data_IF_482873150947
#
_entry.id   IF_482873150947
#
_cell.length_a   1.000
_cell.length_b   1.000
_cell.length_c   1.000
_cell.angle_alpha   90.00
_cell.angle_beta   90.00
_cell.angle_gamma   90.00
#
_symmetry.space_group_name_H-M   'P 1'
#
loop_
_entity.id
_entity.type
_entity.pdbx_description
1 polymer ?
#
# COMPACT_ATOMS: atom_id res chain seq x y z
N UNK A 1 -10.54 0.77 -8.98
CA UNK A 1 -9.64 1.74 -9.47
C UNK A 1 -10.61 2.68 -10.60
N UNK A 2 -11.29 2.83 -11.10
CA UNK A 2 -11.79 3.29 -12.35
C UNK A 2 -12.54 4.88 -11.60
N UNK A 3 -13.92 4.50 -10.51
CA UNK A 3 -14.42 5.31 -9.81
C UNK A 3 -13.13 6.35 -9.45
N UNK A 4 -11.34 5.54 -8.88
CA UNK A 4 -10.93 6.51 -8.10
C UNK A 4 -10.35 7.59 -9.14
N UNK A 5 -9.98 7.18 -10.27
CA UNK A 5 -9.60 7.54 -11.73
C UNK A 5 -10.24 9.10 -11.70
N UNK A 6 -11.36 8.90 -12.04
CA UNK A 6 -12.65 9.53 -12.59
C UNK A 6 -12.62 10.66 -11.59
N UNK A 7 -12.45 10.13 -10.13
CA UNK A 7 -12.64 11.69 -9.10
C UNK A 7 -11.74 12.52 -8.84
N UNK A 8 -10.50 12.49 -10.05
CA UNK A 8 -9.08 12.53 -9.32
C UNK A 8 -9.45 13.96 -9.91
N UNK A 9 -9.91 14.25 -10.88
CA UNK A 9 -9.56 15.52 -11.78
C UNK A 9 -10.21 16.37 -11.18
N UNK A 10 -9.25 17.95 -11.33
CA UNK A 10 -10.66 19.30 -10.44
C UNK A 10 -11.30 20.07 -11.28
N UNK A 11 -10.41 19.86 -12.44
CA UNK A 11 -11.11 21.06 -13.35
C UNK A 11 -12.00 20.38 -14.72
N UNK A 12 -10.72 19.38 -15.16
CA UNK A 12 -11.40 18.46 -16.94
C UNK A 12 -11.13 17.10 -16.59
N UNK A 13 -11.90 16.62 -17.13
CA UNK A 13 -11.88 15.06 -16.98
C UNK A 13 -11.59 14.77 -18.32
N UNK A 14 -10.59 14.02 -18.88
CA UNK A 14 -10.83 13.54 -20.67
C UNK A 14 -10.40 12.39 -20.54
N UNK A 15 -11.02 11.37 -21.01
CA UNK A 15 -11.46 9.92 -21.20
C UNK A 15 -10.95 9.67 -22.93
N UNK A 16 -10.23 8.85 -22.77
CA UNK A 16 -9.57 8.17 -24.37
C UNK A 16 -10.01 6.91 -24.36
N UNK A 17 -10.69 6.51 -25.37
CA UNK A 17 -11.07 4.83 -25.56
C UNK A 17 -10.63 4.54 -26.86
N UNK A 18 -9.93 3.35 -27.29
CA UNK A 18 -9.70 2.93 -28.55
C UNK A 18 -10.24 1.59 -29.16
N UNK A 19 -10.99 1.55 -29.61
CA UNK A 19 -11.72 0.33 -30.17
C UNK A 19 -11.84 -0.21 -31.85
N UNK A 20 -11.31 -1.49 -31.87
CA UNK A 20 -10.52 -1.56 -33.19
C UNK A 20 -12.26 -1.77 -34.35
N UNK A 21 -13.10 -2.29 -33.81
CA UNK A 21 -14.60 -2.77 -34.13
C UNK A 21 -15.52 -2.09 -33.80
N UNK A 22 -15.40 -0.56 -33.67
CA UNK A 22 -15.89 0.23 -32.45
C UNK A 22 -17.72 0.31 -33.23
N UNK A 23 -18.42 0.38 -34.37
CA UNK A 23 -19.61 0.17 -34.61
C UNK A 23 -20.10 -1.08 -33.76
N UNK A 24 -19.44 -2.14 -34.33
CA UNK A 24 -20.33 -3.56 -33.80
C UNK A 24 -20.23 -3.12 -32.34
N UNK A 25 -19.04 -2.76 -31.46
CA UNK A 25 -18.66 -2.78 -30.56
C UNK A 25 -20.36 -1.58 -29.34
N UNK A 26 -20.35 -0.79 -30.46
CA UNK A 26 -21.41 0.36 -29.73
C UNK A 26 -22.78 -0.01 -30.04
N UNK A 27 -23.00 -1.03 -31.09
CA UNK A 27 -24.21 -1.41 -31.32
C UNK A 27 -24.41 -2.22 -30.24
N UNK A 28 -23.62 -3.52 -29.91
CA UNK A 28 -23.76 -4.45 -28.89
C UNK A 28 -24.13 -3.69 -27.57
N UNK A 29 -23.18 -2.63 -26.89
CA UNK A 29 -23.44 -1.81 -25.80
C UNK A 29 -24.96 -0.92 -25.55
N UNK A 30 -24.74 -1.06 -26.90
CA UNK A 30 -26.72 0.18 -27.31
C UNK A 30 -27.43 -1.17 -26.87
N UNK A 31 -27.64 -1.65 -27.26
CA UNK A 31 -28.73 -3.22 -27.02
C UNK A 31 -28.62 -3.36 -25.86
N UNK A 32 -27.67 -3.41 -24.91
CA UNK A 32 -27.67 -3.61 -23.13
C UNK A 32 -27.54 -2.44 -22.27
N UNK A 33 -27.50 -0.88 -23.07
CA UNK A 33 -27.85 0.00 -22.58
C UNK A 33 -29.41 0.74 -22.09
N UNK A 34 -29.48 0.38 -20.88
CA UNK A 34 -30.78 1.32 -20.11
C UNK A 34 -30.83 2.05 -18.90
N UNK A 35 -31.67 3.07 -18.25
CA UNK A 35 -31.38 3.79 -17.49
C UNK A 35 -32.27 3.17 -16.63
N UNK A 36 -31.88 3.30 -15.33
CA UNK A 36 -31.03 2.83 -15.15
C UNK A 36 -29.84 1.77 -15.44
N UNK A 37 -28.68 1.85 -15.99
CA UNK A 37 -27.86 0.81 -16.17
C UNK A 37 -28.26 -0.57 -15.08
N UNK A 38 -28.37 -1.87 -15.95
CA UNK A 38 -28.78 -2.69 -15.18
C UNK A 38 -27.39 -3.52 -14.42
N UNK A 39 -27.13 -4.64 -13.38
CA UNK A 39 -26.29 -5.25 -13.20
C UNK A 39 -25.84 -5.76 -14.22
N UNK A 40 -26.26 -6.74 -15.03
CA UNK A 40 -25.90 -7.67 -16.23
C UNK A 40 -25.13 -6.80 -17.02
N UNK A 41 -25.83 -5.55 -17.54
CA UNK A 41 -24.99 -5.20 -18.85
C UNK A 41 -23.89 -4.59 -17.82
N UNK A 42 -23.69 -4.21 -16.84
CA UNK A 42 -22.35 -4.14 -16.48
C UNK A 42 -20.82 -5.14 -16.43
N UNK A 43 -21.47 -6.42 -16.02
CA UNK A 43 -20.91 -7.73 -16.19
C UNK A 43 -20.48 -7.87 -17.06
N UNK A 44 -21.14 -7.75 -18.50
CA UNK A 44 -20.66 -7.90 -19.70
C UNK A 44 -19.99 -7.44 -20.50
N UNK A 45 -19.66 -6.34 -19.72
CA UNK A 45 -18.35 -5.20 -20.24
C UNK A 45 -16.81 -5.96 -20.45
N UNK A 46 -16.52 -5.81 -20.86
CA UNK A 46 -15.06 -6.31 -21.27
C UNK A 46 -14.11 -5.80 -20.79
N UNK A 47 -14.00 -4.26 -20.84
CA UNK A 47 -12.91 -3.38 -20.92
C UNK A 47 -13.43 -2.21 -19.78
N UNK A 48 -13.01 -1.08 -19.35
CA UNK A 48 -13.43 -0.06 -18.38
C UNK A 48 -14.10 1.03 -19.23
N UNK A 49 -13.49 0.81 -20.64
CA UNK A 49 -14.31 1.96 -21.71
C UNK A 49 -15.87 1.67 -22.19
N UNK A 50 -15.86 -0.08 -22.05
CA UNK A 50 -16.99 -0.67 -21.94
C UNK A 50 -18.19 -0.06 -20.51
N UNK A 51 -17.87 -0.03 -19.26
CA UNK A 51 -18.59 0.71 -18.27
C UNK A 51 -18.56 1.59 -18.29
N UNK A 52 -17.74 2.70 -19.15
CA UNK A 52 -18.51 4.54 -19.25
C UNK A 52 -19.20 4.49 -20.83
N UNK A 53 -19.16 3.87 -21.78
CA UNK A 53 -19.58 3.90 -22.40
C UNK A 53 -21.40 3.61 -22.56
N UNK A 54 -21.29 2.90 -21.10
CA UNK A 54 -23.08 2.18 -21.34
C UNK A 54 -23.76 2.79 -20.56
N UNK A 55 -23.22 3.69 -19.79
CA UNK A 55 -24.39 5.43 -19.08
C UNK A 55 -24.14 6.02 -20.37
N UNK A 56 -22.59 6.27 -21.19
CA UNK A 56 -22.87 7.66 -22.03
C UNK A 56 -23.57 7.68 -23.19
N UNK A 57 -23.91 6.13 -23.46
CA UNK A 57 -24.56 6.13 -24.63
C UNK A 57 -26.32 6.24 -24.70
N UNK A 58 -26.78 6.29 -23.12
CA UNK A 58 -27.97 6.96 -22.52
C UNK A 58 -27.79 8.26 -22.60
N UNK A 59 -26.66 9.43 -22.89
CA UNK A 59 -26.77 10.75 -23.14
C UNK A 59 -26.86 11.18 -24.62
N UNK A 60 -27.62 12.68 -24.02
CA UNK A 60 -27.91 13.63 -25.58
C UNK A 60 -26.79 13.40 -26.33
N UNK A 61 -25.66 14.02 -25.57
CA UNK A 61 -24.20 14.29 -25.79
C UNK A 61 -23.85 12.93 -26.98
N UNK A 62 -23.83 11.97 -26.62
CA UNK A 62 -23.77 10.75 -27.61
C UNK A 62 -24.11 10.55 -28.50
N UNK A 63 -25.18 11.33 -29.39
CA UNK A 63 -25.56 11.11 -30.44
C UNK A 63 -24.27 10.59 -32.10
N UNK A 64 -23.28 11.05 -32.03
CA UNK A 64 -22.40 10.83 -33.27
C UNK A 64 -21.94 9.35 -32.44
N UNK A 65 -21.85 8.66 -31.03
CA UNK A 65 -21.61 7.08 -31.05
C UNK A 65 -22.70 6.52 -31.06
N UNK A 66 -24.04 7.26 -31.14
CA UNK A 66 -25.26 5.88 -31.50
C UNK A 66 -25.24 5.78 -33.25
N UNK A 67 -24.96 7.15 -33.87
CA UNK A 67 -25.19 7.21 -35.50
C UNK A 67 -23.81 6.10 -36.17
N UNK A 68 -22.91 5.85 -35.63
CA UNK A 68 -21.69 5.10 -35.51
C UNK A 68 -22.35 3.87 -35.96
N UNK A 69 -23.19 3.37 -34.41
CA UNK A 69 -23.54 1.84 -34.50
C UNK A 69 -24.78 1.70 -35.70
N UNK A 70 -25.41 2.95 -36.30
CA UNK A 70 -26.77 3.00 -37.32
C UNK A 70 -27.90 3.19 -36.69
N UNK A 71 -27.84 3.71 -35.35
CA UNK A 71 -29.46 4.24 -34.67
C UNK A 71 -29.41 5.54 -34.84
N UNK A 72 -30.11 6.34 -35.44
CA UNK A 72 -30.43 7.53 -35.36
C UNK A 72 -31.94 8.05 -35.14
N UNK A 73 -31.96 7.70 -33.75
CA UNK A 73 -33.44 7.65 -33.25
C UNK A 73 -34.04 8.69 -32.26
N UNK A 74 -34.89 9.32 -32.39
CA UNK A 74 -35.68 9.76 -31.14
C UNK A 74 -36.36 9.28 -29.99
N UNK A 75 -35.22 8.91 -28.63
CA UNK A 75 -35.16 8.18 -27.90
C UNK A 75 -35.16 9.20 -26.49
N UNK A 76 -35.79 9.23 -25.05
CA UNK A 76 -35.39 9.59 -23.87
C UNK A 76 -33.97 9.47 -23.79
N UNK A 77 -33.14 10.56 -23.70
CA UNK A 77 -31.86 10.66 -23.09
C UNK A 77 -31.76 11.33 -22.16
N UNK A 78 -31.16 10.77 -21.19
CA UNK A 78 -30.13 11.37 -19.89
C UNK A 78 -29.71 12.69 -20.77
N UNK A 79 -29.97 14.08 -19.53
CA UNK A 79 -29.59 15.37 -19.43
C UNK A 79 -29.21 15.61 -18.02
N UNK A 80 -28.16 16.38 -17.57
CA UNK A 80 -27.76 16.92 -16.50
C UNK A 80 -26.81 17.72 -16.73
N UNK A 81 -26.98 18.85 -16.03
CA UNK A 81 -25.87 20.22 -15.74
C UNK A 81 -24.66 19.95 -15.88
N UNK A 82 -23.92 18.54 -16.32
CA UNK A 82 -22.53 18.23 -15.96
C UNK A 82 -22.30 18.20 -17.67
N UNK A 83 -21.37 19.66 -18.29
CA UNK A 83 -21.37 19.21 -19.55
C UNK A 83 -20.20 18.14 -20.16
N UNK A 84 -20.95 17.64 -21.24
CA UNK A 84 -20.24 16.47 -21.27
C UNK A 84 -19.83 17.00 -23.06
N UNK A 85 -18.71 16.37 -23.66
CA UNK A 85 -18.34 16.61 -25.10
C UNK A 85 -17.89 15.28 -25.66
N UNK A 86 -18.88 14.34 -26.74
CA UNK A 86 -18.27 13.37 -27.07
C UNK A 86 -18.05 13.95 -28.73
N UNK A 87 -16.16 12.87 -28.90
CA UNK A 87 -15.90 12.99 -30.03
C UNK A 87 -15.47 11.54 -30.26
N UNK A 88 -15.80 11.11 -31.79
CA UNK A 88 -15.75 10.03 -32.08
C UNK A 88 -14.50 10.23 -33.77
N UNK A 89 -13.43 10.01 -33.48
CA UNK A 89 -12.35 9.58 -34.15
C UNK A 89 -12.14 8.29 -35.25
N UNK A 90 -11.97 8.72 -36.56
CA UNK A 90 -11.53 7.36 -37.73
C UNK A 90 -9.59 7.23 -36.81
N UNK A 91 -9.46 5.97 -36.39
CA UNK A 91 -7.97 6.38 -36.01
C UNK A 91 -7.05 6.26 -37.65
N UNK A 92 -7.36 6.51 -38.72
CA UNK A 92 -6.52 6.67 -39.87
C UNK A 92 -6.92 8.36 -39.70
N UNK A 93 -7.67 9.17 -38.93
CA UNK A 93 -7.82 10.53 -39.21
C UNK A 93 -6.24 11.37 -38.51
N UNK A 94 -5.89 10.55 -38.00
CA UNK A 94 -4.86 10.63 -37.00
C UNK A 94 -3.38 10.60 -38.08
N UNK A 95 -3.39 9.53 -38.85
CA UNK A 95 -2.22 9.21 -39.84
C UNK A 95 -2.51 10.35 -40.85
N UNK A 96 -2.21 11.30 -40.44
CA UNK A 96 -1.76 12.03 -41.50
C UNK A 96 -0.94 11.47 -42.06
N UNK A 97 -0.22 11.12 -43.53
CA UNK A 97 0.61 10.91 -44.42
C UNK A 97 1.60 12.57 -44.12
N UNK A 98 1.96 12.43 -43.07
CA UNK A 98 3.60 13.53 -43.27
C UNK A 98 3.96 12.67 -44.77
N UNK A 99 3.70 13.45 -45.82
CA UNK A 99 4.56 13.20 -46.54
C UNK A 99 5.55 13.80 -46.15
N UNK A 100 6.64 13.07 -46.19
CA UNK A 100 8.47 13.15 -45.87
C UNK A 100 8.54 13.61 -47.22
N UNK A 101 8.81 15.03 -47.71
CA UNK A 101 9.05 15.15 -48.31
C UNK A 101 11.06 14.88 -48.68
N UNK A 102 10.23 13.43 -49.22
CA UNK A 102 11.86 12.52 -49.85
C UNK A 102 12.16 13.42 -51.32
N UNK A 103 11.50 14.52 -51.80
CA UNK A 103 12.15 14.95 -52.60
C UNK A 103 12.31 16.79 -52.70
N UNK A 104 12.40 17.35 -51.58
CA UNK A 104 12.62 18.44 -51.37
C UNK A 104 14.44 18.36 -51.23
N UNK A 105 15.15 19.32 -52.22
CA UNK A 105 16.38 19.53 -51.88
C UNK A 105 17.07 20.17 -50.79
N UNK A 106 17.80 18.92 -50.18
CA UNK A 106 18.64 19.39 -49.25
C UNK A 106 19.28 20.75 -48.31
N UNK A 107 19.09 21.49 -49.30
CA UNK A 107 19.37 23.41 -48.99
C UNK A 107 18.27 24.06 -49.04
N UNK A 108 17.46 23.62 -48.88
CA UNK A 108 16.08 24.60 -48.34
C UNK A 108 16.62 24.90 -46.59
N UNK A 109 17.01 26.07 -46.79
CA UNK A 109 17.21 26.95 -45.34
C UNK A 109 16.20 26.52 -44.60
N UNK A 110 15.89 26.50 -43.48
CA UNK A 110 14.59 25.94 -42.64
C UNK A 110 13.77 27.70 -42.67
N UNK A 111 12.72 27.50 -42.45
CA UNK A 111 11.78 29.19 -42.45
C UNK A 111 12.09 29.72 -41.29
N UNK A 112 12.65 31.12 -41.93
CA UNK A 112 12.72 32.11 -40.89
C UNK A 112 11.56 32.17 -39.87
N UNK A 113 10.92 31.51 -39.72
CA UNK A 113 9.53 31.88 -38.58
C UNK A 113 9.65 30.51 -37.45
N UNK A 114 10.73 29.72 -37.72
CA UNK A 114 10.80 29.00 -36.49
C UNK A 114 11.46 29.50 -35.61
N UNK A 115 10.68 29.51 -34.15
CA UNK A 115 11.52 30.01 -32.84
C UNK A 115 12.48 29.60 -32.41
N UNK A 116 13.68 29.84 -32.05
CA UNK A 116 14.91 29.82 -32.27
C UNK A 116 14.51 28.18 -30.69
N UNK A 117 14.86 26.86 -31.02
CA UNK A 117 14.41 26.15 -30.07
C UNK A 117 15.97 26.36 -29.56
N UNK A 118 15.31 26.72 -27.57
CA UNK A 118 16.58 27.00 -27.43
C UNK A 118 16.83 25.54 -26.17
N UNK A 119 18.43 24.78 -26.84
CA UNK A 119 18.28 23.63 -26.53
C UNK A 119 18.94 23.67 -25.29
N UNK A 120 18.82 24.76 -24.45
CA UNK A 120 19.71 25.29 -23.09
C UNK A 120 18.24 24.74 -22.19
N UNK A 121 17.14 24.92 -22.68
CA UNK A 121 16.33 23.87 -21.98
C UNK A 121 15.39 22.55 -22.02
N UNK A 122 16.56 21.89 -22.88
CA UNK A 122 16.65 20.34 -22.84
C UNK A 122 17.35 19.96 -21.95
N UNK A 123 18.58 21.04 -21.24
CA UNK A 123 19.72 20.41 -21.15
C UNK A 123 19.37 21.15 -19.50
N UNK A 124 18.15 21.41 -19.36
CA UNK A 124 17.65 22.14 -17.68
C UNK A 124 17.54 20.76 -16.52
N UNK A 125 18.47 20.87 -16.08
CA UNK A 125 18.57 19.73 -14.57
C UNK A 125 17.75 20.08 -13.19
N UNK A 126 16.82 19.42 -12.95
CA UNK A 126 16.03 19.84 -11.54
C UNK A 126 16.55 19.93 -10.36
N UNK A 127 16.92 21.37 -10.05
CA UNK A 127 17.88 21.53 -8.82
C UNK A 127 17.81 20.69 -7.73
N UNK A 128 16.47 20.45 -7.67
CA UNK A 128 16.33 19.39 -6.29
C UNK A 128 16.07 18.01 -6.59
N UNK A 129 16.50 17.47 -7.90
CA UNK A 129 16.52 16.18 -8.58
C UNK A 129 17.51 15.42 -6.93
N UNK A 130 18.38 15.18 -6.43
CA UNK A 130 18.44 14.56 -5.37
C UNK A 130 17.73 14.15 -3.42
N UNK A 131 16.55 14.95 -4.21
CA UNK A 131 15.64 15.27 -3.10
C UNK A 131 14.21 14.44 -3.01
N UNK A 132 13.80 14.31 -4.84
CA UNK A 132 12.98 13.65 -5.73
C UNK A 132 12.76 12.07 -5.50
N UNK A 133 14.21 11.98 -4.88
CA UNK A 133 14.49 10.63 -4.86
C UNK A 133 14.42 9.85 -3.11
N UNK A 134 14.03 10.53 -2.33
CA UNK A 134 13.76 10.72 -0.64
C UNK A 134 12.31 10.67 -0.64
N UNK A 135 11.76 9.44 -0.13
CA UNK A 135 10.04 9.39 0.24
C UNK A 135 10.02 9.99 0.82
N UNK A 136 8.24 10.92 0.47
CA UNK A 136 8.24 11.94 1.61
C UNK A 136 7.20 11.23 2.97
N UNK A 137 7.12 9.98 2.79
CA UNK A 137 6.78 9.08 4.09
C UNK A 137 7.57 8.01 4.16
N UNK A 138 7.98 7.54 5.49
CA UNK A 138 9.00 6.56 5.96
C UNK A 138 7.88 5.77 7.18
N UNK A 139 7.76 4.51 7.35
CA UNK A 139 7.44 3.55 8.28
C UNK A 139 9.17 3.65 9.28
N UNK A 140 8.42 3.42 10.28
CA UNK A 140 9.73 2.95 11.52
C UNK A 140 10.20 1.65 11.10
N UNK A 141 9.38 0.80 10.82
CA UNK A 141 9.95 -0.23 10.05
C UNK A 141 11.10 -0.73 9.00
N UNK A 142 10.88 0.35 7.79
CA UNK A 142 11.73 0.94 7.01
C UNK A 142 13.16 1.50 6.93
N UNK A 143 13.23 1.89 8.40
CA UNK A 143 14.56 2.03 8.49
C UNK A 143 15.19 1.13 9.59
N UNK A 144 15.00 -0.48 9.35
CA UNK A 144 15.98 -1.22 9.61
C UNK A 144 16.40 -1.82 8.47
N UNK A 145 16.09 -0.93 7.44
CA UNK A 145 16.83 -1.86 6.11
C UNK A 145 15.83 -2.71 5.37
N UNK A 146 16.27 -2.68 3.83
CA UNK A 146 15.26 -3.60 2.81
C UNK A 146 15.35 -5.29 2.86
N UNK A 147 16.70 -4.71 3.29
CA UNK A 147 17.56 -6.78 3.24
C UNK A 147 16.83 -7.76 4.53
N UNK A 148 16.54 -6.96 5.75
CA UNK A 148 15.61 -7.71 6.41
C UNK A 148 13.98 -8.09 6.13
N UNK A 149 13.48 -7.75 5.18
CA UNK A 149 12.05 -7.80 4.95
C UNK A 149 12.35 -8.88 3.29
N UNK A 150 12.97 -8.50 2.83
CA UNK A 150 13.82 -9.66 1.97
C UNK A 150 14.14 -11.47 2.67
N UNK A 151 14.75 -11.33 3.95
CA UNK A 151 15.09 -12.44 4.91
C UNK A 151 13.62 -12.98 5.06
N UNK A 152 12.98 -12.41 6.10
CA UNK A 152 11.41 -12.75 6.59
C UNK A 152 11.09 -13.04 5.51
N UNK A 153 10.99 -13.01 4.03
CA UNK A 153 10.15 -13.33 3.06
C UNK A 153 11.72 -14.87 2.36
N UNK A 154 12.67 -14.93 2.90
CA UNK A 154 13.27 -16.08 2.59
C UNK A 154 13.76 -17.33 2.25
N UNK A 155 12.62 -17.52 3.21
CA UNK A 155 11.78 -19.29 3.54
C UNK A 155 11.24 -19.80 1.56
N UNK A 156 11.29 -18.65 0.12
CA UNK A 156 11.12 -18.40 -0.56
C UNK A 156 12.04 -18.44 -1.54
N UNK A 157 12.74 -19.61 -1.59
CA UNK A 157 14.30 -20.30 -2.52
C UNK A 157 13.59 -19.27 -3.87
N UNK A 158 13.34 -18.31 -4.55
CA UNK A 158 13.02 -17.69 -5.63
C UNK A 158 13.63 -15.96 -5.85
N UNK A 159 14.27 -15.72 -6.96
CA UNK A 159 14.60 -14.48 -7.14
C UNK A 159 13.45 -13.35 -7.31
N UNK A 160 14.00 -12.17 -6.94
CA UNK A 160 12.60 -10.79 -6.76
C UNK A 160 11.79 -10.75 -8.29
N UNK A 161 12.93 -11.08 -9.54
CA UNK A 161 12.21 -10.98 -10.93
C UNK A 161 10.80 -12.28 -11.19
N UNK A 162 11.10 -13.20 -10.55
CA UNK A 162 10.34 -14.38 -10.44
C UNK A 162 8.87 -13.85 -9.61
N UNK A 163 8.76 -13.26 -8.70
CA UNK A 163 7.34 -13.07 -8.17
C UNK A 163 6.57 -12.44 -8.55
N UNK A 164 6.49 -12.29 -9.97
CA UNK A 164 5.50 -11.32 -10.70
C UNK A 164 4.78 -12.62 -11.34
N UNK A 165 5.69 -13.64 -11.24
CA UNK A 165 4.73 -14.75 -12.06
C UNK A 165 3.91 -15.55 -11.23
N UNK A 166 4.23 -15.58 -9.36
CA UNK A 166 3.53 -16.10 -8.55
C UNK A 166 2.41 -16.31 -8.55
N UNK A 167 1.57 -17.54 -8.95
CA UNK A 167 0.02 -17.60 -8.86
C UNK A 167 -0.21 -17.23 -7.42
N UNK A 168 -1.49 -16.72 -7.12
CA UNK A 168 -2.23 -16.39 -5.85
C UNK A 168 -2.15 -17.67 -5.03
N UNK A 169 -2.37 -17.47 -3.77
CA UNK A 169 -2.76 -18.65 -2.79
C UNK A 169 -3.68 -19.41 -2.83
N UNK A 170 -4.93 -18.86 -3.57
CA UNK A 170 -5.79 -19.13 -3.81
C UNK A 170 -6.30 -19.97 -5.13
N UNK A 171 -5.29 -19.88 -6.23
CA UNK A 171 -4.81 -20.98 -7.10
C UNK A 171 -3.53 -21.79 -7.27
N UNK A 172 -2.95 -22.03 -6.43
CA UNK A 172 -2.06 -22.73 -6.00
C UNK A 172 -2.55 -24.36 -4.78
N UNK A 173 -3.24 -23.29 -4.65
CA UNK A 173 -3.94 -24.72 -3.52
C UNK A 173 -2.85 -24.86 -2.09
N UNK A 174 -2.04 -23.70 -1.99
CA UNK A 174 -1.11 -23.72 -0.79
C UNK A 174 -2.06 -23.17 0.39
N UNK A 175 -2.15 -24.43 2.03
CA UNK A 175 -3.07 -23.91 2.88
C UNK A 175 -1.93 -23.42 3.90
N UNK A 176 -0.55 -23.39 3.75
CA UNK A 176 0.40 -23.15 4.96
C UNK A 176 0.65 -21.88 4.99
N UNK A 177 0.51 -21.46 6.14
CA UNK A 177 0.54 -19.69 6.43
C UNK A 177 2.56 -19.39 5.82
N UNK A 178 3.38 -18.09 5.41
CA UNK A 178 4.62 -18.21 5.64
C UNK A 178 4.93 -17.70 6.93
N UNK A 179 6.40 -17.39 7.19
CA UNK A 179 6.52 -17.20 8.66
C UNK A 179 6.17 -15.17 8.88
N UNK A 180 6.19 -14.64 7.92
CA UNK A 180 5.11 -13.25 8.28
C UNK A 180 3.91 -13.32 8.55
N UNK A 181 3.49 -14.41 7.92
CA UNK A 181 1.86 -14.60 8.52
C UNK A 181 1.73 -14.83 9.39
N UNK A 182 2.31 -15.69 10.16
CA UNK A 182 2.01 -16.53 11.48
C UNK A 182 3.24 -15.10 12.41
N UNK A 183 3.88 -14.15 12.02
CA UNK A 183 4.43 -13.44 13.04
C UNK A 183 2.93 -12.78 12.96
N UNK A 184 2.32 -12.00 11.83
CA UNK A 184 1.37 -11.31 12.08
C UNK A 184 0.10 -11.89 13.11
N UNK A 185 0.15 -13.53 13.05
CA UNK A 185 -0.99 -13.61 13.89
C UNK A 185 -0.54 -14.17 15.23
N UNK A 186 0.65 -14.15 15.50
CA UNK A 186 1.40 -14.24 16.99
C UNK A 186 1.08 -12.39 17.38
N UNK A 187 1.47 -11.33 16.66
CA UNK A 187 0.87 -10.05 17.23
C UNK A 187 -0.17 -9.44 17.04
N UNK A 188 -1.27 -10.04 16.26
CA UNK A 188 -2.96 -9.94 16.27
C UNK A 188 -3.15 -10.32 18.15
N UNK A 189 -2.89 -11.50 18.27
CA UNK A 189 -3.00 -12.71 19.61
C UNK A 189 -2.22 -11.35 20.69
N UNK A 190 -0.96 -11.13 20.89
CA UNK A 190 -0.37 -10.33 21.66
C UNK A 190 -1.49 -8.78 21.90
N UNK A 191 -1.51 -8.09 20.88
CA UNK A 191 -2.47 -7.41 20.64
C UNK A 191 -3.88 -7.40 21.83
N UNK A 192 -4.18 -8.34 21.70
CA UNK A 192 -5.93 -8.41 22.31
C UNK A 192 -5.64 -9.57 23.98
N UNK A 193 -4.65 -10.26 23.81
CA UNK A 193 -4.62 -11.00 25.23
C UNK A 193 -4.25 -10.70 26.34
N UNK A 194 -5.38 -11.11 27.39
CA UNK A 194 -5.20 -10.85 29.14
C UNK A 194 -3.96 -11.82 29.13
N UNK A 195 -2.89 -10.38 30.01
CA UNK A 195 -1.68 -10.46 30.64
C UNK A 195 -2.15 -11.26 31.79
N UNK A 196 -2.96 -10.86 32.44
CA UNK A 196 -3.65 -11.74 33.83
C UNK A 196 -3.79 -13.00 34.12
N UNK A 197 -4.28 -13.34 32.77
CA UNK A 197 -4.44 -14.99 32.42
C UNK A 197 -4.03 -15.84 33.69
N UNK A 198 -4.02 -16.98 33.68
CA UNK A 198 -3.03 -18.21 34.04
C UNK A 198 -1.91 -18.88 32.61
N UNK A 199 -0.71 -18.49 33.26
CA UNK A 199 0.27 -18.69 32.15
C UNK A 199 0.12 -20.46 32.16
N UNK A 200 -0.89 -20.89 31.13
CA UNK A 200 -0.65 -22.62 30.90
C UNK A 200 -1.16 -22.50 29.51
N UNK A 201 -1.27 -23.45 28.78
CA UNK A 201 -1.66 -23.75 27.39
C UNK A 201 -2.98 -23.79 26.90
N UNK A 202 -3.73 -24.08 28.48
CA UNK A 202 -5.24 -24.37 28.23
C UNK A 202 -5.95 -22.77 28.02
N UNK A 203 -5.59 -21.73 28.96
CA UNK A 203 -5.68 -20.66 29.07
C UNK A 203 -5.44 -19.91 27.83
N UNK A 204 -4.36 -20.16 26.87
CA UNK A 204 -4.14 -19.25 26.09
C UNK A 204 -4.31 -19.30 25.12
N UNK A 205 -4.95 -21.51 24.72
CA UNK A 205 -5.70 -21.49 23.42
C UNK A 205 -7.23 -21.26 23.99
N UNK A 206 -7.59 -20.89 24.93
CA UNK A 206 -9.12 -19.94 25.03
C UNK A 206 -9.09 -18.93 24.51
N UNK A 207 -7.98 -18.08 25.24
CA UNK A 207 -8.30 -16.66 24.26
C UNK A 207 -7.77 -16.50 22.95
N UNK A 208 -7.04 -17.65 22.23
CA UNK A 208 -6.81 -17.39 20.87
C UNK A 208 -8.87 -18.12 19.96
N UNK A 209 -8.86 -19.04 20.51
CA UNK A 209 -10.29 -19.63 20.22
C UNK A 209 -11.49 -17.78 20.25
N UNK A 210 -11.41 -17.34 21.74
CA UNK A 210 -11.97 -16.13 21.35
C UNK A 210 -12.03 -15.45 20.56
N UNK A 211 -10.60 -15.45 20.32
CA UNK A 211 -9.91 -14.16 18.71
C UNK A 211 -10.93 -14.49 17.90
N UNK A 212 -9.98 -15.42 17.44
CA UNK A 212 -11.24 -16.31 16.19
C UNK A 212 -12.33 -16.34 16.43
N UNK A 213 -13.64 -16.81 17.17
CA UNK A 213 -14.81 -16.91 17.98
C UNK A 213 -15.18 -14.92 17.06
N UNK A 214 -14.00 -14.02 17.35
CA UNK A 214 -14.90 -12.59 16.57
C UNK A 214 -14.05 -12.22 15.97
N UNK A 215 -13.89 -13.22 14.87
CA UNK A 215 -13.43 -13.10 13.93
C UNK A 215 -11.78 -12.11 13.49
N UNK A 216 -11.38 -11.40 14.60
CA UNK A 216 -9.63 -11.52 15.07
C UNK A 216 -8.98 -12.09 14.40
N UNK A 217 -8.65 -13.41 14.11
CA UNK A 217 -8.01 -14.67 14.05
C UNK A 217 -8.98 -15.12 12.91
N UNK A 218 -7.99 -15.71 11.48
CA UNK A 218 -8.90 -16.60 10.69
C UNK A 218 -8.55 -17.92 10.99
N UNK A 219 -9.33 -18.94 10.52
CA UNK A 219 -8.89 -20.61 11.00
C UNK A 219 -7.35 -20.64 11.08
N UNK A 220 -6.75 -20.83 9.77
CA UNK A 220 -5.37 -20.73 9.79
C UNK A 220 -4.78 -20.15 10.56
N UNK A 221 -4.45 -18.83 10.62
CA UNK A 221 -3.89 -17.68 11.69
C UNK A 221 -4.06 -18.54 13.15
N UNK A 222 -5.46 -18.91 13.52
CA UNK A 222 -5.45 -19.74 14.76
C UNK A 222 -4.54 -20.46 15.34
N UNK A 223 -4.68 -21.48 14.21
CA UNK A 223 -4.10 -23.01 13.84
C UNK A 223 -2.43 -22.67 14.02
N UNK A 224 -2.01 -21.44 13.71
CA UNK A 224 -0.47 -21.24 13.52
C UNK A 224 0.26 -20.93 14.79
N UNK A 225 -0.30 -20.29 15.37
CA UNK A 225 0.19 -19.52 16.80
C UNK A 225 0.36 -20.75 17.75
N UNK A 226 1.56 -19.98 17.84
CA UNK A 226 2.62 -20.94 19.06
C UNK A 226 2.41 -20.59 20.52
N UNK A 227 1.43 -21.34 21.13
CA UNK A 227 0.45 -21.13 22.49
C UNK A 227 2.00 -21.37 23.29
N UNK A 228 2.76 -21.94 23.04
CA UNK A 228 4.06 -22.21 24.04
C UNK A 228 4.99 -20.90 24.15
N UNK A 229 4.97 -20.55 23.06
CA UNK A 229 5.64 -19.56 22.81
C UNK A 229 5.59 -18.22 24.02
N UNK A 230 4.14 -18.03 23.85
CA UNK A 230 3.25 -17.31 24.74
C UNK A 230 3.67 -17.04 26.01
N UNK A 231 3.07 -18.70 26.22
CA UNK A 231 3.04 -19.15 28.10
C UNK A 231 4.24 -18.51 28.41
N UNK A 232 5.53 -18.92 27.60
CA UNK A 232 7.05 -18.55 27.75
C UNK A 232 6.94 -17.10 28.20
N UNK A 233 6.48 -16.30 27.59
CA UNK A 233 6.34 -14.90 27.56
C UNK A 233 5.39 -14.54 28.70
N UNK A 234 4.63 -14.83 28.85
CA UNK A 234 3.71 -15.03 30.18
C UNK A 234 4.15 -15.40 31.40
N UNK A 235 5.12 -16.12 31.52
CA UNK A 235 6.43 -16.30 32.61
C UNK A 235 7.54 -15.24 32.77
N UNK A 236 7.89 -14.78 31.69
CA UNK A 236 9.11 -14.07 32.02
C UNK A 236 8.85 -12.46 32.61
N UNK A 237 9.87 -12.03 33.12
CA UNK A 237 10.29 -10.82 33.92
C UNK A 237 9.45 -9.85 33.32
N UNK A 238 9.90 -9.78 32.46
CA UNK A 238 9.24 -8.22 31.38
C UNK A 238 7.53 -8.78 31.39
N UNK A 239 6.78 -9.70 31.19
CA UNK A 239 5.56 -10.12 31.74
C UNK A 239 5.07 -9.68 32.91
N UNK A 240 6.03 -9.67 33.89
CA UNK A 240 5.54 -9.48 35.31
C UNK A 240 5.38 -7.88 35.70
N UNK A 241 6.74 -7.43 35.26
CA UNK A 241 6.69 -5.81 34.97
C UNK A 241 5.42 -5.15 34.08
N UNK A 242 5.37 -6.04 32.90
CA UNK A 242 4.05 -5.36 32.26
C UNK A 242 2.73 -5.29 33.23
N UNK A 243 2.41 -6.62 33.89
CA UNK A 243 1.25 -7.00 34.86
C UNK A 243 1.84 -5.85 35.88
N UNK A 244 2.56 -5.30 36.85
CA UNK A 244 2.60 -4.49 37.36
C UNK A 244 2.29 -3.30 37.13
N UNK A 245 2.32 -2.65 36.16
CA UNK A 245 2.19 -1.53 35.65
C UNK A 245 0.93 -1.52 34.40
N UNK A 246 0.17 -2.21 34.53
CA UNK A 246 -1.31 -2.56 33.76
C UNK A 246 -1.99 -1.33 33.12
N UNK A 247 -2.08 -0.35 34.18
CA UNK A 247 -2.72 1.13 34.75
C UNK A 247 -2.09 1.70 33.07
N UNK A 248 -0.70 1.50 32.40
CA UNK A 248 0.12 2.44 31.94
C UNK A 248 0.31 1.73 30.82
N UNK A 249 -0.45 0.43 30.40
CA UNK A 249 0.12 -0.42 29.64
C UNK A 249 -0.73 0.19 28.16
N UNK A 250 -0.06 0.48 26.79
CA UNK A 250 -0.87 0.47 25.44
C UNK A 250 -0.41 -0.21 24.79
N UNK A 251 -1.44 -0.90 24.17
CA UNK A 251 -0.60 -1.60 23.09
C UNK A 251 -0.90 -1.35 21.24
N UNK A 252 -0.18 -1.69 20.49
CA UNK A 252 -0.21 -0.98 19.08
C UNK A 252 -0.67 0.15 19.18
N UNK A 253 0.31 1.34 19.39
CA UNK A 253 0.33 2.34 19.94
C UNK A 253 0.59 3.33 18.07
N UNK A 254 -0.47 3.96 17.43
CA UNK A 254 -0.11 4.57 16.01
C UNK A 254 0.10 5.84 16.21
N UNK A 255 1.45 5.68 15.98
CA UNK A 255 2.06 7.79 15.68
C UNK A 255 2.18 8.16 14.36
N UNK A 256 2.15 9.59 14.45
CA UNK A 256 2.46 10.01 12.64
C UNK A 256 3.69 11.19 13.58
N UNK A 257 4.60 11.56 12.86
CA UNK A 257 5.82 12.48 13.22
C UNK A 257 6.05 13.11 12.01
N UNK A 258 6.06 14.48 11.77
CA UNK A 258 6.90 15.15 10.94
C UNK A 258 8.30 15.95 11.55
N UNK A 259 9.52 15.00 10.80
CA UNK A 259 11.10 14.93 10.93
C UNK A 259 11.76 15.84 9.93
N UNK A 260 12.67 16.12 10.19
CA UNK A 260 13.50 16.79 8.99
C UNK A 260 13.79 15.55 7.74
N UNK A 261 14.06 15.97 6.98
CA UNK A 261 14.77 14.78 5.80
C UNK A 261 16.15 14.73 6.61
N UNK A 262 17.33 15.83 7.03
CA UNK A 262 18.41 15.39 7.35
C UNK A 262 18.49 14.20 8.53
N UNK A 263 17.60 14.22 9.28
CA UNK A 263 17.54 13.01 10.46
C UNK A 263 17.95 11.75 10.02
N UNK A 264 17.31 11.34 8.30
CA UNK A 264 17.37 10.27 7.72
C UNK A 264 18.48 9.82 6.78
N UNK A 265 19.07 11.06 6.32
CA UNK A 265 19.51 11.09 4.75
C UNK A 265 20.94 12.62 4.96
N UNK A 266 22.23 12.79 4.63
CA UNK A 266 23.02 13.69 4.16
C UNK A 266 22.27 14.46 3.24
N UNK A 267 20.89 14.81 3.02
CA UNK A 267 20.66 16.09 2.17
C UNK A 267 20.27 17.04 2.87
N UNK A 268 20.95 18.32 2.02
CA UNK A 268 20.79 19.66 2.47
C UNK A 268 19.49 19.98 1.90
N UNK A 269 18.75 19.97 2.65
CA UNK A 269 17.04 20.26 2.67
C UNK A 269 16.56 20.35 3.92
N UNK A 270 16.07 21.79 3.75
CA UNK A 270 14.46 21.99 5.09
C UNK A 270 13.17 21.43 4.35
N UNK A 271 13.58 20.31 3.83
CA UNK A 271 12.50 19.31 3.57
C UNK A 271 11.87 18.44 5.10
N UNK A 272 10.75 17.99 5.55
CA UNK A 272 9.95 17.14 6.40
C UNK A 272 9.39 16.28 5.83
N UNK A 273 9.81 14.74 6.26
CA UNK A 273 9.18 13.88 5.83
C UNK A 273 8.48 13.09 6.86
N UNK A 274 7.45 12.57 6.55
CA UNK A 274 6.02 11.41 6.80
C UNK A 274 6.56 10.58 8.02
N UNK A 275 7.23 10.32 9.26
CA UNK A 275 7.64 9.30 10.13
C UNK A 275 6.14 8.83 10.69
N UNK A 276 5.86 7.68 10.15
CA UNK A 276 4.82 6.67 11.12
C UNK A 276 5.33 5.33 11.72
N UNK A 277 4.69 4.82 12.62
CA UNK A 277 4.95 3.89 13.51
C UNK A 277 3.37 3.07 13.95
N UNK A 278 4.10 1.81 14.22
CA UNK A 278 3.05 1.78 15.34
C UNK A 278 4.07 0.43 16.47
N UNK A 279 4.12 0.93 17.78
CA UNK A 279 4.36 0.46 18.87
C UNK A 279 3.39 -0.48 19.24
N UNK A 280 4.24 -1.86 19.15
CA UNK A 280 3.64 -2.79 19.77
C UNK A 280 2.87 -3.02 21.17
N UNK A 281 3.81 -2.63 22.66
CA UNK A 281 3.78 -2.43 23.37
C UNK A 281 4.33 -0.77 24.33
N UNK A 282 3.91 -0.56 24.71
CA UNK A 282 4.63 0.47 25.78
C UNK A 282 4.30 0.20 27.15
N UNK A 283 4.65 0.76 28.47
CA UNK A 283 4.37 1.18 29.82
C UNK A 283 5.33 2.06 31.02
N UNK A 284 4.92 2.87 31.32
CA UNK A 284 5.39 3.78 32.43
C UNK A 284 5.57 3.03 33.38
N UNK A 285 6.98 2.85 34.14
CA UNK A 285 7.51 2.88 35.15
C UNK A 285 8.30 3.67 36.03
N UNK A 286 8.32 4.00 37.29
CA UNK A 286 8.94 4.83 37.49
C UNK A 286 8.97 6.50 37.04
N UNK A 287 7.94 6.07 36.43
CA UNK A 287 7.79 7.68 35.62
C UNK A 287 8.29 7.68 34.07
N UNK A 288 9.11 6.81 34.27
CA UNK A 288 9.83 6.64 32.57
C UNK A 288 9.29 5.67 31.69
N UNK A 289 8.94 5.79 29.91
CA UNK A 289 8.71 4.78 29.60
C UNK A 289 9.58 3.72 29.44
N UNK A 290 9.18 2.09 29.31
CA UNK A 290 9.40 0.89 28.72
C UNK A 290 8.70 0.75 27.86
N UNK A 291 9.50 0.77 26.03
CA UNK A 291 9.27 0.73 25.47
C UNK A 291 9.87 -1.25 25.00
N UNK A 292 8.58 -1.75 23.72
CA UNK A 292 8.70 -3.32 24.27
C UNK A 292 8.29 -3.74 22.67
N UNK A 293 8.86 -4.81 21.75
CA UNK A 293 9.08 -4.69 20.63
C UNK A 293 8.78 -6.23 20.46
N UNK A 294 7.89 -7.22 19.77
CA UNK A 294 7.75 -8.28 19.50
C UNK A 294 8.02 -8.63 18.30
N UNK A 295 9.11 -10.36 18.77
CA UNK A 295 9.74 -10.53 17.54
C UNK A 295 9.17 -11.87 17.17
N UNK A 296 8.85 -12.11 16.02
CA UNK A 296 8.43 -13.68 16.06
C UNK A 296 9.94 -14.14 14.85
N UNK A 297 11.31 -13.57 14.81
CA UNK A 297 12.10 -14.39 13.80
C UNK A 297 12.12 -15.21 14.30
N UNK A 298 13.08 -16.58 13.48
CA UNK A 298 13.30 -17.79 13.57
C UNK A 298 14.88 -17.71 14.32
N UNK A 299 15.18 -17.37 15.23
CA UNK A 299 17.26 -17.01 15.65
C UNK A 299 17.36 -17.97 16.13
N UNK A 300 18.76 -18.36 16.42
CA UNK A 300 19.36 -18.95 17.96
C UNK A 300 19.49 -18.39 18.95
N UNK A 301 20.05 -18.44 20.09
CA UNK A 301 20.49 -17.74 21.17
C UNK A 301 21.76 -16.34 20.78
N UNK A 302 22.34 -17.33 20.03
CA UNK A 302 23.97 -16.62 19.48
C UNK A 302 23.69 -15.64 18.34
N UNK A 303 22.45 -15.77 18.05
CA UNK A 303 21.77 -14.74 16.97
C UNK A 303 21.36 -13.10 17.48
N UNK A 304 20.84 -13.17 19.03
CA UNK A 304 20.35 -12.18 19.49
C UNK A 304 20.98 -10.57 19.32
N UNK A 305 21.94 -10.79 19.68
CA UNK A 305 22.79 -9.20 19.72
C UNK A 305 22.73 -8.63 18.49
N UNK A 306 22.96 -9.80 17.44
CA UNK A 306 23.15 -8.67 15.76
C UNK A 306 21.81 -8.32 15.69
N UNK A 307 20.81 -9.80 15.88
CA UNK A 307 19.46 -8.89 15.23
C UNK A 307 18.96 -8.07 15.68
N UNK A 308 19.47 -7.77 17.42
CA UNK A 308 19.07 -6.52 18.47
C UNK A 308 19.50 -5.23 17.81
N UNK A 309 20.59 -5.26 17.05
CA UNK A 309 21.34 -4.27 16.55
C UNK A 309 20.73 -4.06 15.17
N UNK A 310 19.88 -4.78 14.48
CA UNK A 310 18.66 -4.48 13.23
C UNK A 310 17.98 -3.74 13.88
N UNK A 311 17.19 -4.11 14.87
CA UNK A 311 16.05 -3.64 15.47
C UNK A 311 16.02 -1.69 16.00
N UNK A 312 17.64 -1.43 16.15
CA UNK A 312 17.87 -0.39 16.84
C UNK A 312 17.35 0.90 16.30
N UNK A 313 17.18 1.28 15.08
CA UNK A 313 16.69 2.13 14.37
C UNK A 313 15.21 2.15 14.59
N UNK A 314 14.29 1.21 14.81
CA UNK A 314 13.10 0.87 14.30
C UNK A 314 12.75 1.37 16.00
N UNK A 315 13.21 0.83 17.33
CA UNK A 315 12.76 1.15 18.50
C UNK A 315 13.19 2.69 18.87
N UNK A 316 14.68 3.49 18.32
CA UNK A 316 14.83 4.43 18.60
C UNK A 316 13.59 5.54 17.45
N UNK A 317 13.23 5.31 16.59
CA UNK A 317 12.21 5.64 16.13
C UNK A 317 10.82 5.69 16.76
N UNK A 318 10.42 4.65 17.74
CA UNK A 318 9.47 4.57 18.69
C UNK A 318 10.05 5.48 19.63
N UNK A 319 11.08 5.17 20.48
CA UNK A 319 11.24 6.38 21.19
C UNK A 319 11.30 7.57 20.83
N UNK A 320 11.58 8.26 19.99
CA UNK A 320 11.62 9.24 19.92
C UNK A 320 9.98 9.73 19.52
N UNK A 321 9.20 9.17 19.39
CA UNK A 321 7.96 9.42 18.64
C UNK A 321 7.28 9.32 20.12
N UNK A 322 7.33 8.68 20.99
CA UNK A 322 6.92 8.59 22.60
C UNK A 322 7.52 9.82 23.34
N UNK A 323 8.67 9.82 23.36
CA UNK A 323 8.65 10.97 23.94
C UNK A 323 8.35 12.35 23.35
N UNK A 324 8.10 12.52 22.15
CA UNK A 324 7.52 13.78 22.06
C UNK A 324 6.04 13.95 21.90
N UNK A 325 5.26 12.49 21.80
CA UNK A 325 3.58 12.71 22.30
C UNK A 325 4.11 12.98 23.70
N UNK A 326 4.32 11.29 24.39
CA UNK A 326 3.99 11.73 26.15
C UNK A 326 4.76 12.42 26.71
N UNK A 327 5.83 13.67 25.97
CA UNK A 327 6.69 14.55 26.67
C UNK A 327 7.11 13.54 28.28
N UNK A 328 7.39 12.48 27.75
CA UNK A 328 8.23 11.32 28.99
C UNK A 328 9.37 11.11 28.39
N UNK A 329 10.93 10.33 29.29
CA UNK A 329 12.23 9.88 29.28
C UNK A 329 11.50 8.54 28.73
N UNK A 330 12.15 7.87 27.95
CA UNK A 330 11.88 6.33 27.10
C UNK A 330 13.28 5.99 27.81
N UNK A 331 13.27 5.05 29.20
CA UNK A 331 14.13 4.63 30.13
C UNK A 331 15.09 3.28 29.04
N UNK A 332 13.88 2.46 28.88
CA UNK A 332 13.99 0.90 28.12
C UNK A 332 13.55 1.12 26.57
N UNK A 333 14.29 0.37 25.82
CA UNK A 333 14.12 -0.27 24.65
C UNK A 333 14.28 -1.94 24.38
N UNK A 334 13.01 -2.77 24.64
CA UNK A 334 13.03 -3.85 24.69
C UNK A 334 12.66 -4.74 23.65
N UNK A 335 13.67 -5.47 23.21
CA UNK A 335 12.87 -6.53 22.11
C UNK A 335 12.83 -7.58 22.85
N UNK A 336 11.46 -8.39 22.43
CA UNK A 336 11.50 -9.69 23.14
C UNK A 336 11.37 -11.06 21.97
N UNK A 337 12.23 -11.67 21.86
CA UNK A 337 12.41 -13.12 20.78
C UNK A 337 11.70 -14.11 20.79
N UNK A 338 10.64 -14.30 20.05
CA UNK A 338 9.11 -15.63 21.32
C UNK A 338 9.98 -16.64 20.59
N UNK A 339 10.98 -16.66 19.72
CA UNK A 339 11.55 -18.20 18.78
C UNK A 339 12.24 -18.73 20.24
N UNK A 340 13.31 -17.80 21.20
CA UNK A 340 14.26 -18.29 21.97
C UNK A 340 13.55 -18.08 23.56
N UNK A 341 12.63 -17.22 23.17
CA UNK A 341 11.92 -16.74 24.82
C UNK A 341 12.53 -15.82 25.62
N UNK A 342 13.52 -15.20 24.76
CA UNK A 342 14.26 -13.78 25.73
C UNK A 342 14.25 -12.70 25.45
N UNK A 343 14.68 -11.58 26.54
CA UNK A 343 14.39 -10.15 26.27
C UNK A 343 15.91 -9.92 25.97
N UNK A 344 15.83 -8.58 25.05
CA UNK A 344 17.37 -8.06 24.41
C UNK A 344 16.73 -6.89 25.37
N UNK A 345 17.49 -5.69 26.12
CA UNK A 345 17.49 -4.17 26.19
C UNK A 345 18.08 -3.55 25.04
N UNK A 346 18.49 -2.78 24.79
CA UNK A 346 19.00 -1.76 24.14
C UNK A 346 19.63 -0.87 24.36
#
# INVERSE_FOLDING_TARGET
MLYVAMTRAKEKLVMVHTQANAKSRVADLLALSDCPVLPEAVDSGKCMGDWIMLPLLQRSEAASLRELAGQSGEGRFFVDETPWTVRVHDGLSFVTPQQRPDDAPVDAAPPKDELPVDFAALSYRYPYAGQTAFPAKLTATQLKGRALDEEISENTTLPPRLRSLYKPKFLAGETTLTGAERGTALHLVMQDLDFFCEASEQSVREQVEKLRAQRKLTDEQASAVDVRAIVRFLRSDLAARIRKNAQTVRREYRFSLLRPVRDFATLDADDAVLLQGVVDCFFEEDGELVVVDFKTDRIGRTQIEERAEHYRPQLEAYSMALMRVMGKKVREKVLYFFSVGEEKVL
#
